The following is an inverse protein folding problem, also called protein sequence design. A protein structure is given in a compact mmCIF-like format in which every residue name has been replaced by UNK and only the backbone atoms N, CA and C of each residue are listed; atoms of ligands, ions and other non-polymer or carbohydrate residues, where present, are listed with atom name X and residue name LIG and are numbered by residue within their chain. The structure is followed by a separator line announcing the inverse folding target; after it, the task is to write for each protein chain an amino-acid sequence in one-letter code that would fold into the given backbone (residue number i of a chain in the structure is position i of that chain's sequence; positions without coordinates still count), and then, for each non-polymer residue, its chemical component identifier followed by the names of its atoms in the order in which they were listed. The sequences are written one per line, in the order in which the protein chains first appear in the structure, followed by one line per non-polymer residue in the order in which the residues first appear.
data_IF_399095918735
#
_entry.id   IF_399095918735
#
_cell.length_a   1.000
_cell.length_b   1.000
_cell.length_c   1.000
_cell.angle_alpha   90.00
_cell.angle_beta   90.00
_cell.angle_gamma   90.00
#
_symmetry.space_group_name_H-M   'P 1'
#
loop_
_entity.id
_entity.type
_entity.pdbx_description
1 polymer ?
#
# COMPACT_ATOMS: atom_id res chain seq x y z
N UNK A 1 9.94 -53.39 9.95
CA UNK A 1 9.64 -51.98 10.66
C UNK A 1 10.10 -50.89 9.96
N UNK A 2 9.11 -50.68 9.09
CA UNK A 2 9.78 -49.32 8.29
C UNK A 2 9.42 -48.26 9.53
N UNK A 3 10.41 -47.42 9.39
CA UNK A 3 10.03 -46.09 10.52
C UNK A 3 9.48 -44.84 8.93
N UNK A 4 8.07 -44.62 9.00
CA UNK A 4 8.28 -43.73 8.08
C UNK A 4 8.21 -42.20 9.16
N UNK A 5 9.18 -41.67 8.33
CA UNK A 5 10.26 -40.15 8.67
C UNK A 5 8.82 -39.68 8.18
N UNK A 6 7.95 -39.02 9.33
CA UNK A 6 7.07 -37.46 9.08
C UNK A 6 7.88 -36.96 8.87
N UNK A 7 8.55 -36.35 7.87
CA UNK A 7 8.77 -34.37 7.49
C UNK A 7 7.52 -33.57 8.40
N UNK A 8 7.50 -33.60 9.65
CA UNK A 8 6.42 -32.46 9.59
C UNK A 8 7.35 -31.18 8.63
N UNK A 9 6.27 -31.29 8.04
CA UNK A 9 6.29 -29.80 6.75
C UNK A 9 6.32 -28.67 7.69
N UNK A 10 7.29 -27.94 7.68
CA UNK A 10 7.54 -26.68 8.59
C UNK A 10 6.33 -25.92 8.50
N UNK A 11 5.37 -25.74 9.53
CA UNK A 11 4.11 -24.80 8.88
C UNK A 11 4.16 -23.65 8.54
N UNK A 12 4.04 -23.00 6.88
CA UNK A 12 4.70 -22.13 6.20
C UNK A 12 3.82 -21.14 6.69
N UNK A 13 4.32 -19.80 7.27
CA UNK A 13 3.14 -18.94 7.96
C UNK A 13 2.47 -17.90 6.91
N UNK A 14 1.74 -17.63 7.21
CA UNK A 14 0.95 -16.55 6.69
C UNK A 14 1.63 -15.60 6.70
N UNK A 15 1.32 -14.41 5.61
CA UNK A 15 2.28 -13.20 5.25
C UNK A 15 1.50 -12.33 4.71
N UNK A 16 1.49 -10.80 5.23
CA UNK A 16 0.76 -9.59 5.05
C UNK A 16 1.60 -8.75 4.72
N UNK A 17 1.34 -8.30 3.68
CA UNK A 17 2.68 -7.05 3.36
C UNK A 17 1.55 -5.68 3.21
N UNK A 18 1.87 -4.87 4.00
CA UNK A 18 1.36 -3.74 3.51
C UNK A 18 2.10 -2.81 3.20
N UNK A 19 1.76 -1.89 2.10
CA UNK A 19 2.58 -0.66 1.52
C UNK A 19 1.69 -0.02 1.34
N UNK A 20 2.53 1.37 2.26
CA UNK A 20 1.65 2.84 1.80
C UNK A 20 2.09 3.36 0.51
N UNK A 21 1.67 4.73 0.27
CA UNK A 21 1.61 5.14 -0.81
C UNK A 21 2.08 6.71 -0.74
N UNK A 22 3.61 7.29 -0.70
CA UNK A 22 3.82 8.14 -0.14
C UNK A 22 3.89 8.55 1.15
N UNK A 23 3.91 7.29 1.83
CA UNK A 23 3.75 8.00 3.46
C UNK A 23 5.85 8.13 3.67
N UNK A 24 5.79 8.71 4.69
CA UNK A 24 7.21 9.69 5.03
C UNK A 24 7.90 9.11 6.21
N UNK A 25 9.06 8.63 5.95
CA UNK A 25 9.48 8.14 7.29
C UNK A 25 8.97 8.87 8.74
N UNK A 26 9.07 10.02 8.89
CA UNK A 26 8.84 11.12 9.54
C UNK A 26 7.12 10.53 10.13
N UNK A 27 6.02 10.51 9.46
CA UNK A 27 4.92 10.49 9.39
C UNK A 27 4.14 9.06 10.74
N UNK A 28 4.85 8.79 11.43
CA UNK A 28 4.66 7.28 12.11
C UNK A 28 5.74 7.85 13.52
N UNK A 29 4.36 7.74 14.93
CA UNK A 29 4.36 8.02 16.43
C UNK A 29 6.02 6.91 16.41
N UNK A 30 6.01 5.51 16.07
CA UNK A 30 7.39 4.46 16.46
C UNK A 30 8.40 5.35 15.39
N UNK A 31 8.54 6.12 15.23
CA UNK A 31 9.37 7.19 13.85
C UNK A 31 9.74 8.72 14.42
N UNK A 32 9.13 8.94 15.69
CA UNK A 32 8.80 10.44 16.26
C UNK A 32 7.87 11.20 15.76
N UNK A 33 6.96 11.11 14.84
CA UNK A 33 5.66 12.20 14.68
C UNK A 33 5.34 12.25 16.40
N UNK A 34 4.75 12.98 16.14
CA UNK A 34 4.35 14.15 17.61
C UNK A 34 2.69 14.45 17.07
N UNK A 35 2.44 14.57 16.07
CA UNK A 35 1.18 15.52 16.08
C UNK A 35 0.21 14.48 15.09
N UNK A 36 0.67 13.68 14.35
CA UNK A 36 -0.30 12.76 13.75
C UNK A 36 -0.26 11.28 14.71
N UNK A 37 -1.36 10.59 15.23
CA UNK A 37 -1.30 9.56 15.89
C UNK A 37 -1.47 8.13 15.24
N UNK A 38 -0.55 7.38 15.19
CA UNK A 38 -0.74 5.67 14.59
C UNK A 38 -0.58 5.07 15.58
N UNK A 39 -1.32 4.86 16.72
CA UNK A 39 -1.20 3.91 18.04
C UNK A 39 -1.30 2.53 17.63
N UNK A 40 -1.69 1.72 16.21
CA UNK A 40 -2.00 0.56 15.69
C UNK A 40 -0.21 0.44 15.05
N UNK A 41 0.45 1.36 14.36
CA UNK A 41 1.66 1.07 13.71
C UNK A 41 2.77 1.93 14.87
N UNK A 42 2.14 1.82 15.84
CA UNK A 42 3.33 2.04 17.68
C UNK A 42 3.20 0.79 17.64
N UNK A 43 1.96 -0.20 18.03
CA UNK A 43 1.64 -1.15 18.30
C UNK A 43 2.17 -2.55 17.40
N UNK A 44 2.25 -2.42 16.34
CA UNK A 44 3.38 -3.61 15.49
C UNK A 44 4.18 -3.27 15.75
N UNK A 45 5.10 -1.93 15.97
CA UNK A 45 6.69 -1.53 15.74
C UNK A 45 6.80 -2.52 17.28
N UNK A 46 6.02 -2.17 18.80
CA UNK A 46 5.99 -2.68 20.37
C UNK A 46 6.40 -3.88 20.09
N UNK A 47 5.15 -4.68 18.89
CA UNK A 47 4.78 -6.01 19.04
C UNK A 47 5.92 -6.65 18.24
N UNK A 48 6.94 -5.73 17.65
CA UNK A 48 7.65 -6.38 16.77
C UNK A 48 9.47 -5.81 16.63
N UNK A 49 9.71 -5.77 15.01
CA UNK A 49 10.79 -5.14 15.10
C UNK A 49 11.10 -4.17 14.09
N UNK A 50 11.49 -2.99 14.47
CA UNK A 50 11.39 -1.81 13.91
C UNK A 50 12.74 -1.03 13.36
N UNK A 51 13.17 -1.28 11.59
CA UNK A 51 14.11 -1.14 10.78
C UNK A 51 14.31 0.62 10.66
N UNK A 52 15.96 1.33 11.24
CA UNK A 52 15.92 2.33 11.00
C UNK A 52 17.04 2.56 9.57
N UNK A 53 17.20 1.50 8.77
CA UNK A 53 17.42 1.72 7.47
C UNK A 53 17.10 0.79 6.55
N UNK A 54 15.46 1.26 6.55
CA UNK A 54 14.69 0.18 4.88
C UNK A 54 14.95 1.10 3.87
N UNK A 55 15.19 0.54 3.02
CA UNK A 55 15.11 1.65 1.36
C UNK A 55 13.63 0.83 0.50
N UNK A 56 13.19 1.70 -0.23
CA UNK A 56 12.40 1.76 -1.10
C UNK A 56 13.08 1.43 -2.61
N UNK A 57 12.35 0.69 -2.91
CA UNK A 57 13.10 0.28 -4.38
C UNK A 57 13.42 1.58 -5.67
N UNK A 58 13.09 2.49 -5.41
CA UNK A 58 13.40 3.93 -6.07
C UNK A 58 12.65 4.73 -5.63
N UNK A 59 12.46 6.10 -5.64
CA UNK A 59 12.04 7.47 -5.28
C UNK A 59 10.60 7.99 -5.65
N UNK A 60 9.90 7.20 -6.61
CA UNK A 60 8.47 6.91 -6.85
C UNK A 60 7.73 5.73 -7.20
N UNK A 61 6.59 5.14 -7.25
CA UNK A 61 5.57 4.19 -6.84
C UNK A 61 6.12 2.98 -8.04
N UNK A 62 5.73 3.69 -8.88
CA UNK A 62 5.81 2.25 -10.21
C UNK A 62 7.17 1.78 -10.02
N UNK A 63 8.77 2.12 -10.50
CA UNK A 63 9.66 1.32 -10.07
C UNK A 63 9.80 0.75 -8.78
N UNK A 64 9.55 1.44 -8.00
CA UNK A 64 9.41 0.69 -6.25
C UNK A 64 8.95 -0.34 -6.14
N UNK A 65 7.76 -0.37 -6.60
CA UNK A 65 6.78 -1.79 -6.84
C UNK A 65 6.97 -2.66 -7.53
N UNK A 66 7.98 -2.70 -8.99
CA UNK A 66 8.39 -3.33 -9.52
C UNK A 66 10.15 -3.95 -8.75
N UNK A 67 10.52 -3.17 -8.19
CA UNK A 67 11.68 -3.96 -7.59
C UNK A 67 11.39 -4.88 -6.05
N UNK A 68 10.17 -4.28 -5.53
CA UNK A 68 9.54 -4.99 -4.58
C UNK A 68 8.96 -6.25 -4.93
N UNK A 69 8.13 -6.16 -5.77
CA UNK A 69 7.41 -7.41 -6.73
C UNK A 69 8.53 -8.64 -7.14
N UNK A 70 9.81 -8.11 -7.76
CA UNK A 70 10.54 -8.69 -8.52
C UNK A 70 11.95 -9.13 -7.97
N UNK A 71 12.34 -8.69 -6.42
CA UNK A 71 13.64 -8.42 -5.87
C UNK A 71 14.85 -8.28 -6.88
N UNK A 72 14.54 -7.63 -8.02
CA UNK A 72 15.15 -6.91 -8.87
C UNK A 72 15.42 -5.22 -8.90
N UNK A 73 16.80 -4.80 -8.51
CA UNK A 73 16.87 -3.59 -7.90
C UNK A 73 17.17 -2.69 -9.22
N UNK A 74 16.98 -1.48 -9.05
CA UNK A 74 16.61 -0.34 -10.05
C UNK A 74 17.14 -0.56 -11.47
N UNK A 75 18.18 -0.77 -11.57
CA UNK A 75 19.48 -1.35 -12.66
C UNK A 75 18.60 -2.43 -13.10
N UNK A 76 18.35 -3.44 -12.73
CA UNK A 76 18.22 -4.58 -13.58
C UNK A 76 16.54 -4.59 -13.21
N UNK A 77 15.69 -4.12 -12.36
CA UNK A 77 14.37 -3.97 -12.92
C UNK A 77 13.59 -3.26 -14.11
N UNK A 78 12.47 -3.83 -15.01
CA UNK A 78 11.78 -3.99 -15.63
C UNK A 78 11.31 -2.16 -16.14
N UNK A 79 11.04 -1.85 -15.51
CA UNK A 79 10.12 -0.40 -14.68
C UNK A 79 11.31 0.09 -13.82
N UNK A 80 11.70 1.41 -14.29
CA UNK A 80 12.64 2.13 -13.89
C UNK A 80 11.82 3.87 -13.66
N UNK A 81 10.71 4.07 -14.37
CA UNK A 81 10.17 5.60 -14.18
C UNK A 81 8.64 5.21 -13.98
N UNK A 82 8.17 6.28 -13.45
CA UNK A 82 6.76 5.93 -13.60
C UNK A 82 6.22 6.57 -15.30
N UNK A 83 5.37 5.71 -15.58
CA UNK A 83 5.69 5.64 -17.41
C UNK A 83 4.61 4.51 -17.93
N UNK A 84 4.91 4.26 -18.96
CA UNK A 84 3.52 3.28 -19.78
C UNK A 84 4.47 1.90 -19.66
N UNK A 85 5.71 1.80 -18.86
CA UNK A 85 6.16 0.31 -18.80
C UNK A 85 4.91 -0.55 -17.76
N UNK A 86 5.48 -1.84 -17.76
CA UNK A 86 4.70 -3.01 -17.48
C UNK A 86 5.14 -3.97 -17.23
N UNK A 87 4.94 -5.11 -16.17
CA UNK A 87 5.54 -6.34 -15.98
C UNK A 87 5.10 -6.97 -17.28
N UNK A 88 5.99 -7.95 -17.90
CA UNK A 88 5.58 -9.00 -18.64
C UNK A 88 5.12 -10.42 -18.21
N UNK A 89 4.62 -10.84 -18.97
CA UNK A 89 3.81 -12.11 -18.23
C UNK A 89 5.01 -13.19 -18.05
N UNK A 90 6.06 -12.99 -18.65
CA UNK A 90 7.39 -13.83 -17.91
C UNK A 90 8.03 -13.21 -16.81
N UNK A 91 8.02 -11.88 -16.34
CA UNK A 91 8.90 -11.74 -15.41
C UNK A 91 8.35 -11.93 -13.85
N UNK A 92 9.28 -12.82 -13.59
CA UNK A 92 9.28 -14.06 -11.74
C UNK A 92 8.97 -12.23 -10.66
N UNK A 93 7.52 -13.04 -10.07
CA UNK A 93 7.24 -12.27 -8.98
C UNK A 93 7.22 -12.77 -7.99
N UNK A 94 7.17 -12.32 -6.49
CA UNK A 94 7.72 -13.28 -5.45
C UNK A 94 5.76 -13.73 -4.88
N UNK A 95 4.90 -13.06 -5.81
CA UNK A 95 3.62 -13.44 -5.34
C UNK A 95 3.40 -15.21 -6.59
N UNK A 96 4.23 -14.62 -7.36
CA UNK A 96 3.72 -16.22 -8.65
C UNK A 96 4.60 -17.36 -7.75
N UNK A 97 6.14 -16.95 -7.30
CA UNK A 97 6.34 -17.93 -6.26
C UNK A 97 5.77 -18.34 -4.99
N UNK A 98 5.18 -17.59 -4.04
CA UNK A 98 4.25 -18.13 -3.38
C UNK A 98 3.12 -18.58 -3.48
N UNK A 99 2.48 -18.55 -4.88
CA UNK A 99 1.20 -19.17 -5.09
C UNK A 99 2.11 -20.41 -6.14
N UNK A 100 3.29 -20.78 -6.20
CA UNK A 100 3.79 -22.13 -6.74
C UNK A 100 4.25 -23.05 -5.86
N UNK A 101 3.87 -22.25 -4.58
CA UNK A 101 4.25 -23.18 -3.06
C UNK A 101 3.32 -23.42 -2.61
N UNK A 102 1.65 -22.98 -2.72
CA UNK A 102 0.79 -23.43 -2.13
C UNK A 102 -0.32 -22.23 -1.66
N UNK A 103 0.61 -20.91 -2.01
CA UNK A 103 -0.32 -20.06 -1.08
C UNK A 103 -1.28 -19.50 -1.27
N UNK A 104 -2.37 -18.93 -0.63
CA UNK A 104 -3.77 -18.33 -1.26
C UNK A 104 -3.33 -17.12 -1.60
N UNK A 105 -3.41 -16.42 -2.72
CA UNK A 105 -2.85 -14.96 -2.81
C UNK A 105 -3.77 -13.95 -3.06
N UNK A 106 -3.45 -12.95 -2.56
CA UNK A 106 -4.28 -11.71 -2.78
C UNK A 106 -3.65 -10.27 -2.77
N UNK A 107 -4.12 -9.49 -3.44
CA UNK A 107 -3.92 -8.16 -3.64
C UNK A 107 -5.00 -7.07 -3.30
N UNK A 108 -4.61 -5.80 -2.56
CA UNK A 108 -5.77 -5.05 -2.66
C UNK A 108 -5.58 -3.94 -2.19
N UNK A 109 -5.93 -3.41 -3.40
CA UNK A 109 -5.25 -1.56 -3.31
C UNK A 109 -4.86 -1.37 -4.91
N UNK A 110 -3.44 -0.55 -5.03
CA UNK A 110 -2.93 -0.19 -6.30
C UNK A 110 -1.46 -1.08 -6.58
N UNK A 111 -2.32 -1.64 -7.57
CA UNK A 111 -0.73 -2.31 -8.35
C UNK A 111 -0.25 -1.86 -8.92
N UNK A 112 -0.32 -0.84 -9.39
CA UNK A 112 0.57 0.46 -9.96
C UNK A 112 1.54 0.25 -10.72
N UNK A 113 2.02 -1.06 -10.97
CA UNK A 113 2.81 -1.58 -12.03
C UNK A 113 2.70 -2.57 -13.55
N UNK A 114 0.83 -2.19 -13.59
CA UNK A 114 -0.11 -2.18 -15.00
C UNK A 114 -0.40 -1.49 -15.52
N UNK A 115 -0.70 -1.59 -16.60
CA UNK A 115 -1.03 -0.39 -17.85
C UNK A 115 -2.02 -1.20 -18.52
N UNK A 116 -3.84 -1.29 -18.30
CA UNK A 116 -5.01 -2.08 -18.88
C UNK A 116 -5.12 -1.42 -20.61
N UNK A 117 -5.26 -2.16 -21.53
CA UNK A 117 -5.33 -3.85 -20.72
C UNK A 117 -3.87 -4.63 -20.99
N UNK A 118 -4.26 -5.95 -20.54
CA UNK A 118 -5.43 -6.34 -19.59
C UNK A 118 -6.04 -5.95 -18.45
N UNK A 119 -6.97 -5.96 -17.95
CA UNK A 119 -7.71 -5.97 -16.69
C UNK A 119 -7.23 -6.96 -15.66
N UNK A 120 -6.58 -7.94 -15.61
CA UNK A 120 -6.60 -8.83 -14.66
C UNK A 120 -4.88 -9.20 -14.31
N UNK A 121 -3.89 -8.44 -14.99
CA UNK A 121 -2.77 -8.23 -14.84
C UNK A 121 -2.28 -8.39 -13.33
N UNK A 122 -3.09 -8.30 -12.26
CA UNK A 122 -2.03 -9.04 -11.19
C UNK A 122 -2.76 -10.38 -11.13
N UNK A 123 -3.80 -10.61 -11.93
CA UNK A 123 -3.57 -12.57 -11.60
C UNK A 123 -2.69 -13.29 -12.81
N UNK A 124 -2.38 -12.64 -13.88
CA UNK A 124 -1.01 -12.80 -14.84
C UNK A 124 0.25 -13.13 -13.92
N UNK A 125 0.43 -12.12 -12.96
CA UNK A 125 1.87 -12.10 -12.09
C UNK A 125 1.31 -12.63 -10.21
N UNK A 126 0.39 -13.46 -10.38
CA UNK A 126 0.40 -13.88 -9.35
C UNK A 126 -0.82 -14.47 -8.44
N UNK A 127 -1.38 -13.21 -8.39
CA UNK A 127 -2.33 -13.01 -7.40
C UNK A 127 -3.84 -13.36 -7.71
N UNK A 128 -4.25 -14.13 -7.16
CA UNK A 128 -5.81 -15.22 -7.47
C UNK A 128 -6.69 -14.71 -6.86
N UNK A 129 -6.78 -13.60 -5.91
CA UNK A 129 -7.54 -12.23 -5.39
C UNK A 129 -7.15 -10.92 -5.99
N UNK A 130 -7.66 -10.11 -6.82
CA UNK A 130 -7.78 -8.97 -6.70
C UNK A 130 -8.93 -8.13 -6.52
N UNK A 131 -8.71 -6.75 -5.87
CA UNK A 131 -9.91 -6.21 -5.77
C UNK A 131 -8.95 -4.57 -5.52
N UNK A 132 -8.97 -3.56 -6.55
CA UNK A 132 -8.61 -2.50 -6.30
C UNK A 132 -8.36 -1.81 -7.91
N UNK A 133 -7.13 -1.20 -8.04
CA UNK A 133 -6.56 -0.34 -9.51
C UNK A 133 -5.40 -0.86 -9.73
N UNK A 134 -5.39 -0.98 -11.30
CA UNK A 134 -4.63 -1.65 -12.23
C UNK A 134 -3.12 -0.63 -12.82
N UNK A 135 -3.91 0.73 -12.91
CA UNK A 135 -2.62 1.83 -12.79
C UNK A 135 -2.58 3.00 -11.88
N UNK A 136 -1.76 3.24 -11.97
CA UNK A 136 -1.73 4.82 -11.44
C UNK A 136 -2.01 5.87 -11.41
N UNK A 137 -3.18 5.92 -12.53
CA UNK A 137 -3.60 7.73 -12.53
C UNK A 137 -4.96 7.42 -12.08
N UNK A 138 -5.42 5.61 -12.41
CA UNK A 138 -6.86 5.36 -11.25
C UNK A 138 -6.43 4.98 -10.44
N UNK A 139 -5.18 5.02 -8.96
CA UNK A 139 -5.16 5.01 -8.14
C UNK A 139 -5.35 6.26 -7.86
N UNK A 140 -4.93 7.50 -7.99
CA UNK A 140 -5.17 8.65 -7.71
C UNK A 140 -6.08 9.35 -7.12
N UNK A 141 -7.51 8.37 -7.76
CA UNK A 141 -8.44 9.26 -7.43
C UNK A 141 -9.51 8.00 -6.40
N UNK A 142 -10.16 8.40 -5.13
CA UNK A 142 -10.16 7.99 -4.40
C UNK A 142 -11.64 7.92 -4.27
N UNK A 143 -12.30 8.49 -5.16
CA UNK A 143 -13.78 8.39 -5.57
C UNK A 143 -13.97 7.80 -7.30
N UNK A 144 -13.34 6.79 -7.96
CA UNK A 144 -13.31 6.41 -8.80
C UNK A 144 -14.88 6.00 -9.53
N UNK A 145 -15.39 6.28 -10.53
CA UNK A 145 -16.31 5.21 -11.05
C UNK A 145 -16.90 4.15 -11.45
N UNK A 146 -15.03 3.56 -11.03
CA UNK A 146 -15.38 1.84 -10.70
C UNK A 146 -13.97 1.46 -9.98
N UNK A 147 -13.94 -0.13 -9.36
CA UNK A 147 -13.02 -0.66 -9.71
C UNK A 147 -12.84 -1.43 -10.41
N UNK A 148 -11.34 -2.80 -9.91
CA UNK A 148 -11.24 -4.04 -10.62
C UNK A 148 -11.40 -5.21 -9.79
N UNK A 149 -11.73 -5.88 -9.71
CA UNK A 149 -12.43 -6.92 -9.27
C UNK A 149 -12.09 -8.12 -10.30
N UNK A 150 -11.09 -8.99 -10.13
CA UNK A 150 -10.77 -10.47 -10.77
C UNK A 150 -10.68 -10.10 -12.73
N UNK A 151 -10.21 -8.73 -13.31
CA UNK A 151 -10.36 -8.34 -14.06
C UNK A 151 -11.98 -8.19 -14.81
N UNK A 152 -12.57 -7.84 -13.65
CA UNK A 152 -13.73 -6.86 -14.18
C UNK A 152 -13.87 -5.78 -13.51
N UNK A 153 -14.65 -4.97 -14.03
CA UNK A 153 -14.88 -3.32 -13.74
C UNK A 153 -16.03 -3.80 -12.26
N UNK A 154 -16.12 -3.03 -11.38
CA UNK A 154 -17.20 -2.86 -10.39
C UNK A 154 -17.53 -1.83 -10.47
N UNK A 155 -18.57 -1.28 -10.72
CA UNK A 155 -19.24 0.45 -10.87
C UNK A 155 -19.49 0.81 -9.51
N UNK A 156 -19.10 2.00 -8.90
CA UNK A 156 -19.44 2.66 -7.81
C UNK A 156 -20.43 3.90 -7.96
N UNK A 157 -20.68 4.51 -6.97
CA UNK A 157 -21.88 5.38 -7.23
C UNK A 157 -21.29 7.11 -7.47
N UNK A 158 -19.83 7.08 -7.30
CA UNK A 158 -19.21 8.03 -7.48
C UNK A 158 -19.44 9.00 -9.00
N UNK A 159 -19.11 10.21 -9.59
CA UNK A 159 -19.50 10.73 -10.69
C UNK A 159 -18.49 11.82 -10.58
N UNK A 160 -17.58 11.19 -11.49
CA UNK A 160 -16.55 12.21 -12.20
C UNK A 160 -17.14 13.68 -13.03
N UNK A 161 -16.42 14.82 -12.75
CA UNK A 161 -16.03 16.12 -13.65
C UNK A 161 -15.91 15.75 -15.12
N UNK A 162 -17.03 16.19 -16.07
CA UNK A 162 -16.96 15.53 -17.77
C UNK A 162 -15.33 15.74 -18.37
N UNK A 163 -15.11 17.46 -18.23
CA UNK A 163 -13.49 17.55 -18.85
C UNK A 163 -12.30 16.47 -18.29
N UNK A 164 -12.28 15.86 -17.91
CA UNK A 164 -11.35 14.86 -17.34
C UNK A 164 -11.52 13.47 -18.07
N UNK A 165 -12.04 13.51 -19.04
CA UNK A 165 -12.94 12.01 -19.42
C UNK A 165 -12.61 12.81 -20.74
N UNK A 166 -12.47 14.18 -21.34
CA UNK A 166 -12.32 14.74 -22.77
C UNK A 166 -10.50 15.34 -22.79
N UNK A 167 -10.22 15.71 -22.08
CA UNK A 167 -8.59 15.87 -21.78
C UNK A 167 -7.71 14.90 -22.11
N UNK A 168 -8.25 13.36 -21.44
CA UNK A 168 -7.24 12.32 -21.44
C UNK A 168 -7.55 11.19 -21.74
N UNK A 169 -7.28 11.32 -23.35
CA UNK A 169 -7.63 9.93 -24.34
C UNK A 169 -6.85 8.90 -24.07
N UNK A 170 -7.47 7.69 -23.83
CA UNK A 170 -6.65 6.96 -23.92
C UNK A 170 -7.01 5.68 -22.41
N UNK A 171 -6.83 4.25 -22.77
CA UNK A 171 -7.05 3.40 -21.72
C UNK A 171 -6.17 3.25 -20.42
N UNK A 172 -4.99 4.15 -20.85
CA UNK A 172 -4.20 4.18 -19.53
C UNK A 172 -4.54 5.57 -18.31
N UNK A 173 -5.66 6.63 -18.72
CA UNK A 173 -6.62 7.19 -18.22
C UNK A 173 -7.72 6.94 -17.77
N UNK A 174 -7.91 5.74 -17.95
CA UNK A 174 -9.48 5.09 -17.52
C UNK A 174 -9.68 5.34 -15.85
N UNK A 175 -10.29 5.88 -15.54
CA UNK A 175 -11.16 5.88 -13.92
C UNK A 175 -10.61 6.86 -12.97
N UNK A 176 -9.15 7.67 -13.76
CA UNK A 176 -8.43 8.95 -13.06
C UNK A 176 -9.56 9.85 -13.71
N UNK A 177 -9.14 11.09 -12.50
CA UNK A 177 -9.98 12.44 -12.54
C UNK A 177 -10.43 12.87 -11.25
N UNK A 178 -11.39 13.26 -11.11
CA UNK A 178 -11.93 14.55 -10.01
C UNK A 178 -13.41 14.20 -9.73
N UNK A 179 -13.55 13.45 -8.86
CA UNK A 179 -15.18 13.31 -8.49
C UNK A 179 -15.42 14.44 -8.18
N UNK A 180 -17.28 14.55 -8.50
CA UNK A 180 -17.81 15.77 -8.49
C UNK A 180 -19.54 15.22 -7.52
N UNK A 181 -19.18 13.96 -7.40
CA UNK A 181 -20.01 13.07 -5.88
C UNK A 181 -19.22 12.12 -6.10
N UNK A 182 -19.56 11.90 -4.37
CA UNK A 182 -18.39 11.61 -3.42
C UNK A 182 -19.27 10.30 -2.50
N UNK A 183 -19.41 9.35 -3.10
CA UNK A 183 -20.29 8.45 -2.19
C UNK A 183 -19.99 7.36 -1.98
N UNK A 184 -18.64 6.71 -2.60
CA UNK A 184 -17.93 5.40 -2.17
C UNK A 184 -16.42 5.67 -1.97
N UNK A 185 -15.64 6.00 -1.10
CA UNK A 185 -14.23 5.80 -1.10
C UNK A 185 -13.71 4.81 -1.03
N UNK A 186 -13.27 5.17 -2.32
CA UNK A 186 -12.42 3.22 -2.32
C UNK A 186 -11.27 2.85 -1.33
N UNK A 187 -10.56 3.58 -0.93
CA UNK A 187 -9.87 2.95 0.02
C UNK A 187 -10.44 2.45 1.59
N UNK A 188 -11.84 2.91 1.73
CA UNK A 188 -12.12 2.39 2.87
C UNK A 188 -13.31 0.81 2.34
N UNK A 189 -13.43 0.63 0.65
CA UNK A 189 -14.15 -0.30 0.54
C UNK A 189 -12.91 -1.62 -0.16
N UNK A 190 -11.63 -1.05 -0.22
CA UNK A 190 -10.83 -2.18 -0.22
C UNK A 190 -9.99 -2.86 0.95
N UNK A 191 -9.84 -2.22 1.93
CA UNK A 191 -9.87 -2.68 3.45
C UNK A 191 -10.80 -3.38 3.85
N UNK A 192 -12.18 -3.05 3.35
CA UNK A 192 -13.54 -3.91 3.80
C UNK A 192 -13.06 -5.60 3.04
N UNK A 193 -12.56 -5.07 1.90
CA UNK A 193 -12.55 -6.31 1.07
C UNK A 193 -11.57 -7.28 1.37
N UNK A 194 -10.44 -6.59 1.49
CA UNK A 194 -9.12 -7.50 2.45
C UNK A 194 -9.26 -8.28 3.39
N UNK A 195 -9.94 -7.28 4.29
CA UNK A 195 -10.63 -8.35 5.86
C UNK A 195 -11.28 -8.95 5.71
N UNK A 196 -12.53 -9.36 4.27
CA UNK A 196 -13.17 -10.54 4.58
C UNK A 196 -12.10 -11.44 3.88
N UNK A 197 -11.94 -11.29 2.91
CA UNK A 197 -10.72 -11.61 2.26
C UNK A 197 -9.49 -12.93 3.48
N UNK A 198 -9.11 -12.45 4.30
CA UNK A 198 -8.47 -12.65 5.41
C UNK A 198 -9.54 -13.74 5.92
N UNK A 199 -10.32 -14.07 6.08
CA UNK A 199 -11.64 -14.53 6.89
C UNK A 199 -11.99 -15.36 6.02
N UNK A 200 -11.94 -15.33 4.84
CA UNK A 200 -11.61 -16.52 3.89
C UNK A 200 -10.88 -17.36 3.37
N UNK A 201 -9.55 -17.04 3.49
CA UNK A 201 -8.62 -17.64 3.52
C UNK A 201 -7.77 -18.50 4.46
N UNK A 202 -8.26 -17.89 5.43
CA UNK A 202 -7.82 -18.19 6.84
C UNK A 202 -8.84 -19.43 7.04
N UNK A 203 -9.90 -19.78 6.70
CA UNK A 203 -11.16 -20.89 7.00
C UNK A 203 -10.54 -21.93 6.45
N UNK A 204 -9.44 -22.16 5.20
CA UNK A 204 -9.28 -23.38 4.62
C UNK A 204 -7.49 -23.62 5.19
N UNK A 205 -7.49 -24.12 6.54
CA UNK A 205 -6.55 -24.24 7.59
C UNK A 205 -5.33 -25.09 6.48
N UNK A 206 -5.23 -25.96 5.67
CA UNK A 206 -4.76 -26.25 4.95
C UNK A 206 -3.86 -25.62 4.22
N UNK A 207 -3.75 -24.26 3.84
CA UNK A 207 -3.00 -23.58 3.05
C UNK A 207 -2.93 -22.24 3.57
N UNK A 208 -1.84 -21.85 3.65
CA UNK A 208 -0.81 -20.61 4.28
C UNK A 208 -1.50 -19.26 3.67
N UNK A 209 -1.76 -17.85 3.52
CA UNK A 209 -2.29 -17.03 2.90
C UNK A 209 -0.82 -16.37 2.64
N UNK A 210 -1.10 -15.41 1.66
CA UNK A 210 -0.20 -14.56 1.13
C UNK A 210 -1.10 -12.80 0.52
N UNK A 211 -1.33 -12.09 1.37
CA UNK A 211 -1.55 -10.35 1.02
C UNK A 211 -0.93 -9.47 1.19
N UNK A 212 -1.20 -8.86 -0.24
CA UNK A 212 -0.51 -7.59 -0.50
C UNK A 212 -1.75 -6.90 -0.60
N UNK A 213 -1.18 -5.57 0.59
CA UNK A 213 -2.24 -4.70 0.65
C UNK A 213 -1.21 -3.29 0.81
N UNK A 214 -1.93 -3.10 -1.09
CA UNK A 214 -0.83 -1.99 -1.32
C UNK A 214 -2.23 -0.59 -1.42
N UNK A 215 -1.74 0.18 -0.59
CA UNK A 215 -2.57 1.30 -0.55
C UNK A 215 -2.47 2.02 -1.10
N UNK A 216 -3.43 3.42 -1.51
CA UNK A 216 -3.25 4.07 -2.62
C UNK A 216 -3.30 5.52 -1.78
N UNK A 217 -3.30 5.47 -0.55
CA UNK A 217 -3.40 6.85 0.34
C UNK A 217 -1.77 6.34 1.18
N UNK A 218 -1.29 7.94 1.91
CA UNK A 218 -1.82 9.22 1.77
C UNK A 218 -1.61 10.01 0.20
N UNK A 219 -1.27 9.28 -0.58
CA UNK A 219 -1.01 9.52 -2.23
C UNK A 219 -2.08 10.83 -2.36
N UNK A 220 -1.96 12.24 -2.75
CA UNK A 220 -2.43 12.98 -3.43
C UNK A 220 -3.22 12.42 -4.68
N UNK A 221 -4.43 12.91 -5.07
CA UNK A 221 -4.96 13.15 -6.07
C UNK A 221 -4.47 14.67 -7.00
N UNK A 222 -3.62 14.03 -7.65
CA UNK A 222 -3.27 14.82 -8.62
C UNK A 222 -4.03 16.20 -9.43
N UNK A 223 -4.85 15.45 -9.82
CA UNK A 223 -5.68 16.19 -10.61
C UNK A 223 -6.81 16.86 -9.96
N UNK A 224 -7.44 16.52 -8.62
CA UNK A 224 -8.20 17.23 -7.72
C UNK A 224 -7.13 18.53 -6.84
N UNK A 225 -6.05 18.57 -7.03
CA UNK A 225 -5.24 19.52 -6.69
C UNK A 225 -4.93 20.69 -7.43
N UNK A 226 -5.62 20.39 -8.80
CA UNK A 226 -5.59 21.58 -9.99
C UNK A 226 -6.98 21.87 -9.96
N UNK A 227 -7.98 21.32 -9.33
CA UNK A 227 -9.39 21.29 -9.70
C UNK A 227 -10.06 22.23 -8.69
N UNK A 228 -10.32 23.73 -9.67
CA UNK A 228 -10.78 25.19 -8.67
C UNK A 228 -11.97 24.55 -7.94
N UNK A 229 -13.05 23.90 -8.57
CA UNK A 229 -14.40 23.77 -8.01
C UNK A 229 -14.67 23.11 -7.42
N UNK A 230 -13.65 22.08 -6.31
CA UNK A 230 -12.80 21.72 -5.07
C UNK A 230 -12.40 22.57 -4.39
N UNK A 231 -11.62 23.55 -4.64
CA UNK A 231 -10.50 23.95 -3.54
C UNK A 231 -9.09 23.97 -4.01
N UNK A 232 -8.59 23.56 -5.07
CA UNK A 232 -7.48 22.81 -5.54
C UNK A 232 -7.17 21.41 -4.35
N UNK A 233 -8.47 21.03 -3.53
CA UNK A 233 -8.49 19.86 -2.47
C UNK A 233 -8.17 18.24 -3.31
N UNK A 234 -6.52 18.22 -3.03
CA UNK A 234 -6.20 16.57 -3.62
C UNK A 234 -6.14 15.96 -1.79
N UNK A 235 -6.58 16.10 -1.26
CA UNK A 235 -6.48 15.41 0.14
C UNK A 235 -7.68 14.99 0.29
N UNK A 236 -8.77 14.83 -0.46
CA UNK A 236 -10.06 14.73 -0.46
C UNK A 236 -10.63 13.28 0.75
N UNK A 237 -11.33 13.41 1.76
CA UNK A 237 -11.81 12.18 2.69
C UNK A 237 -13.18 12.65 2.94
N UNK A 238 -13.69 11.46 3.56
CA UNK A 238 -15.12 11.42 3.54
C UNK A 238 -15.31 12.34 4.96
N UNK A 239 -14.30 12.53 5.89
CA UNK A 239 -14.46 13.34 7.08
C UNK A 239 -13.11 13.71 7.68
N UNK A 240 -13.30 14.45 8.34
CA UNK A 240 -11.73 14.74 8.71
C UNK A 240 -11.78 14.32 10.27
N UNK A 241 -12.56 13.17 11.40
CA UNK A 241 -12.31 12.41 11.85
C UNK A 241 -11.70 13.84 13.39
N UNK A 242 -10.73 13.43 14.09
CA UNK A 242 -10.57 14.30 14.99
C UNK A 242 -9.50 15.08 14.27
N UNK A 243 -9.30 15.38 13.39
CA UNK A 243 -8.84 16.09 12.81
C UNK A 243 -9.84 17.62 12.59
N UNK A 244 -11.02 17.50 12.40
CA UNK A 244 -12.05 18.76 12.17
C UNK A 244 -12.30 19.70 12.56
N UNK A 245 -11.90 19.72 13.96
CA UNK A 245 -11.69 21.62 14.91
C UNK A 245 -10.36 21.77 14.76
N UNK A 246 -9.54 21.10 14.40
CA UNK A 246 -8.45 21.75 13.96
C UNK A 246 -8.44 23.02 13.48
N UNK A 247 -7.55 24.35 13.79
CA UNK A 247 -7.21 25.44 12.36
C UNK A 247 -5.68 25.19 11.80
N UNK A 248 -6.61 24.63 10.70
CA UNK A 248 -5.58 23.95 9.84
C UNK A 248 -5.70 23.96 8.57
N UNK A 249 -5.21 24.25 7.72
CA UNK A 249 -5.57 23.88 6.01
C UNK A 249 -6.50 22.15 5.48
N UNK A 250 -7.54 22.71 5.05
CA UNK A 250 -8.53 21.28 4.96
C UNK A 250 -7.58 20.46 3.89
N UNK A 251 -6.87 20.54 3.14
CA UNK A 251 -5.41 19.75 2.98
C UNK A 251 -4.94 18.62 4.07
N UNK A 252 -4.23 19.67 5.14
CA UNK A 252 -3.62 18.87 5.68
C UNK A 252 -4.69 17.81 7.00
N UNK A 253 -6.06 18.34 7.07
CA UNK A 253 -6.89 17.59 7.69
C UNK A 253 -6.83 16.46 7.25
N UNK A 254 -6.81 16.81 5.76
CA UNK A 254 -6.99 15.15 4.55
C UNK A 254 -6.05 13.99 4.75
N UNK A 255 -4.87 14.83 5.07
CA UNK A 255 -3.31 14.19 4.75
C UNK A 255 -3.22 13.15 6.23
N UNK A 256 -3.69 13.76 7.43
CA UNK A 256 -3.95 13.59 8.81
C UNK A 256 -4.99 12.58 8.96
N UNK A 257 -5.75 12.42 8.11
CA UNK A 257 -6.96 11.60 8.00
C UNK A 257 -6.53 10.37 7.45
N UNK A 258 -5.77 10.48 6.32
CA UNK A 258 -5.45 9.32 5.53
C UNK A 258 -4.17 8.30 6.72
N UNK A 259 -3.75 9.53 7.13
CA UNK A 259 -2.57 8.48 8.04
C UNK A 259 -3.64 7.87 9.25
N UNK A 260 -4.46 8.39 9.65
CA UNK A 260 -5.66 7.89 10.73
C UNK A 260 -6.37 6.74 9.56
N UNK A 261 -6.82 6.65 9.03
CA UNK A 261 -7.34 5.16 8.25
C UNK A 261 -6.45 3.96 7.77
N UNK A 262 -5.11 4.76 7.65
CA UNK A 262 -4.48 3.48 7.69
C UNK A 262 -3.79 2.59 8.80
N UNK A 263 -3.82 3.31 9.54
CA UNK A 263 -3.36 3.20 11.22
C UNK A 263 -4.56 2.49 11.51
N UNK A 264 -6.01 2.74 11.54
CA UNK A 264 -7.07 1.83 12.00
C UNK A 264 -6.98 0.62 10.85
N UNK A 265 -6.62 0.41 10.04
CA UNK A 265 -6.91 -0.69 8.65
C UNK A 265 -5.48 -1.67 9.51
N UNK A 266 -4.65 -1.56 9.80
CA UNK A 266 -3.86 -1.84 10.22
C UNK A 266 -3.86 -2.64 12.33
N UNK A 267 -4.72 -1.69 12.56
CA UNK A 267 -5.28 -2.13 13.59
C UNK A 267 -6.35 -3.59 13.42
N UNK A 268 -7.29 -3.37 12.28
CA UNK A 268 -8.56 -4.04 12.02
C UNK A 268 -7.61 -5.75 11.69
N UNK A 269 -6.67 -5.43 10.85
CA UNK A 269 -5.40 -6.54 10.57
C UNK A 269 -5.01 -7.57 11.93
N UNK A 270 -4.71 -6.71 12.85
CA UNK A 270 -4.14 -7.50 13.42
C UNK A 270 -5.27 -7.86 14.83
N UNK A 271 -6.55 -7.73 14.86
CA UNK A 271 -7.72 -7.71 15.45
C UNK A 271 -8.22 -9.08 14.98
N UNK A 272 -7.90 -9.00 13.65
CA UNK A 272 -8.52 -10.21 12.70
C UNK A 272 -8.10 -11.59 13.38
N UNK A 273 -6.69 -11.15 12.78
CA UNK A 273 -5.47 -12.35 13.14
C UNK A 273 -5.51 -12.80 14.44
N UNK A 274 -5.60 -11.94 15.86
CA UNK A 274 -6.10 -12.36 16.93
C UNK A 274 -7.29 -13.16 17.04
N UNK A 275 -8.28 -13.12 16.61
CA UNK A 275 -9.82 -13.12 16.49
C UNK A 275 -9.95 -14.37 15.94
N UNK A 276 -8.50 -14.54 14.79
CA UNK A 276 -8.40 -16.22 14.18
C UNK A 276 -7.52 -16.92 14.78
N UNK A 277 -6.95 -16.90 16.19
CA UNK A 277 -5.85 -17.52 16.80
C UNK A 277 -5.32 -17.80 15.38
N UNK A 278 -4.85 -16.93 14.62
CA UNK A 278 -3.38 -17.24 13.28
C UNK A 278 -2.14 -16.34 13.59
N UNK A 279 -2.52 -15.42 15.19
CA UNK A 279 -1.36 -14.11 14.59
C UNK A 279 0.34 -14.92 15.02
N UNK A 280 -0.23 -16.21 15.54
CA UNK A 280 1.62 -16.27 15.91
C UNK A 280 2.36 -17.11 14.49
N UNK A 281 1.29 -18.01 13.61
CA UNK A 281 1.76 -18.17 12.82
C UNK A 281 1.43 -17.46 11.35
N UNK A 282 1.77 -16.04 11.70
CA UNK A 282 1.50 -14.71 10.68
C UNK A 282 2.79 -13.70 10.48
N UNK A 283 3.16 -13.48 9.25
CA UNK A 283 4.54 -12.35 9.03
C UNK A 283 3.48 -11.59 8.73
N UNK A 284 3.31 -10.17 9.46
CA UNK A 284 3.02 -8.63 9.46
C UNK A 284 3.62 -7.64 9.35
N UNK A 285 3.88 -7.10 7.84
CA UNK A 285 5.18 -6.10 7.37
C UNK A 285 4.61 -4.96 6.85
N UNK A 286 5.18 -3.87 7.10
CA UNK A 286 4.40 -2.54 6.67
C UNK A 286 6.14 -1.55 6.34
N UNK A 287 5.55 -0.89 5.42
CA UNK A 287 6.66 -0.14 4.70
C UNK A 287 5.47 0.79 3.71
N UNK A 288 6.18 1.80 3.26
CA UNK A 288 6.11 3.35 2.30
C UNK A 288 6.86 2.68 0.81
N UNK A 289 6.35 2.60 -0.68
CA UNK A 289 6.83 2.57 -1.33
C UNK A 289 7.93 3.90 -1.95
N UNK A 290 7.59 4.82 -1.61
CA UNK A 290 8.78 6.01 -1.66
C UNK A 290 8.78 6.63 -0.35
N UNK A 291 9.79 8.17 -0.45
CA UNK A 291 9.65 8.98 0.69
C UNK A 291 7.82 9.76 0.91
N UNK A 292 8.16 11.15 1.46
CA UNK A 292 7.23 11.75 1.67
C UNK A 292 6.67 12.59 0.23
N UNK A 293 6.02 13.18 0.07
CA UNK A 293 5.24 13.81 -1.21
C UNK A 293 4.50 15.09 -0.57
N UNK A 294 4.93 16.71 -1.16
CA UNK A 294 4.12 18.19 -1.43
C UNK A 294 3.18 18.17 -2.52
N UNK A 295 1.95 17.01 -2.76
CA UNK A 295 0.64 16.96 -3.76
C UNK A 295 -0.28 17.26 -3.28
N UNK A 296 -1.20 17.75 -4.16
CA UNK A 296 -2.78 17.91 -4.10
C UNK A 296 -2.88 19.67 -2.77
N UNK A 297 -2.19 20.07 -2.51
CA UNK A 297 -1.84 21.27 -1.23
C UNK A 297 -1.66 20.56 -0.25
N UNK A 298 -0.81 19.45 -0.18
CA UNK A 298 -0.28 19.45 1.04
C UNK A 298 1.07 19.84 0.93
N UNK A 299 1.53 20.06 1.99
CA UNK A 299 2.86 20.28 2.57
C UNK A 299 3.93 19.47 2.88
N UNK A 300 5.04 18.59 2.85
CA UNK A 300 5.78 17.76 3.45
C UNK A 300 6.05 18.04 4.82
N UNK A 301 6.47 19.86 5.09
CA UNK A 301 6.96 20.55 6.28
C UNK A 301 6.04 20.43 7.08
N UNK A 302 4.59 20.68 6.79
CA UNK A 302 3.79 20.81 7.51
C UNK A 302 3.87 20.02 8.94
N UNK A 303 3.90 18.38 8.48
CA UNK A 303 3.66 17.06 9.54
C UNK A 303 5.59 16.70 9.69
N UNK A 304 6.54 17.33 9.20
CA UNK A 304 7.35 16.79 9.47
C UNK A 304 7.67 15.38 8.68
N UNK A 305 7.09 15.39 7.42
CA UNK A 305 6.94 14.19 7.50
C UNK A 305 8.39 13.36 6.89
N UNK A 306 9.31 14.15 6.50
CA UNK A 306 10.73 13.33 6.04
C UNK A 306 11.32 13.47 7.13
N UNK A 307 10.77 13.99 8.46
CA UNK A 307 11.92 13.67 9.75
C UNK A 307 13.24 14.55 9.52
N UNK A 308 14.12 13.83 10.41
CA UNK A 308 15.78 14.32 9.89
C UNK A 308 16.63 14.04 8.71
N UNK A 309 15.51 13.32 7.65
CA UNK A 309 16.32 13.02 6.27
C UNK A 309 15.92 14.04 5.60
N UNK A 310 17.13 14.72 4.84
CA UNK A 310 16.89 15.45 3.58
C UNK A 310 16.12 14.68 2.44
N UNK A 311 15.28 15.53 1.59
CA UNK A 311 14.59 15.10 0.18
C UNK A 311 13.47 14.79 0.57
N UNK A 312 12.40 14.28 -0.80
CA UNK A 312 11.18 13.85 -0.46
C UNK A 312 10.94 13.16 -1.91
N UNK A 313 9.59 12.38 -1.79
CA UNK A 313 9.41 11.74 -3.30
C UNK A 313 10.34 11.96 -4.36
N UNK A 314 10.49 11.51 -5.13
CA UNK A 314 11.80 12.21 -6.47
C UNK A 314 12.69 12.52 -6.66
N UNK A 315 13.14 12.70 -5.11
CA UNK A 315 14.84 13.03 -5.06
C UNK A 315 15.42 11.61 -4.43
N UNK A 316 16.73 11.80 -5.06
CA UNK A 316 17.73 10.81 -4.43
C UNK A 316 18.33 10.88 -3.61
N UNK A 317 17.88 11.53 -2.44
CA UNK A 317 17.95 12.26 -1.47
C UNK A 317 17.43 10.36 -0.12
N UNK A 318 18.38 10.67 1.21
CA UNK A 318 17.90 9.82 1.96
C UNK A 318 15.71 9.95 2.30
N UNK A 319 15.59 11.03 2.07
CA UNK A 319 14.00 11.24 2.71
C UNK A 319 13.44 10.65 1.33
N UNK A 320 14.10 10.52 -0.02
CA UNK A 320 13.20 10.02 -1.24
C UNK A 320 12.81 8.77 -1.37
N UNK A 321 14.50 7.86 -0.59
CA UNK A 321 14.02 6.78 -0.18
C UNK A 321 14.35 5.97 0.14
N UNK A 322 14.64 6.11 2.13
CA UNK A 322 14.30 5.64 3.41
C UNK A 322 13.03 5.85 3.86
N UNK A 323 12.79 4.82 3.84
CA UNK A 323 11.09 4.54 4.38
C UNK A 323 10.96 3.63 5.78
N UNK A 324 9.86 4.04 6.55
CA UNK A 324 9.82 2.96 7.37
C UNK A 324 9.61 2.16 7.28
N UNK A 325 9.82 0.73 7.91
CA UNK A 325 9.69 -0.93 7.75
C UNK A 325 9.65 -1.40 9.24
N UNK A 326 8.37 -2.09 9.26
CA UNK A 326 7.89 -2.55 10.83
C UNK A 326 8.00 -4.07 10.23
N UNK A 327 8.29 -4.82 10.81
CA UNK A 327 8.20 -6.29 11.36
C UNK A 327 7.58 -7.04 12.33
N UNK A 328 6.46 -7.69 12.04
CA UNK A 328 5.74 -8.82 13.58
C UNK A 328 5.41 -10.29 12.76
N UNK A 329 6.50 -10.79 14.03
CA UNK A 329 5.86 -11.88 14.05
C UNK A 329 5.88 -12.63 14.92
N UNK A 330 5.27 -13.01 16.13
CA UNK A 330 5.39 -13.67 17.84
C UNK A 330 6.21 -14.68 17.40
N UNK A 331 6.98 -14.94 18.85
CA UNK A 331 7.82 -16.05 19.01
C UNK A 331 8.65 -15.94 17.85
N UNK A 332 9.12 -15.22 16.83
CA UNK A 332 9.72 -15.72 15.85
C UNK A 332 10.78 -14.09 15.67
N UNK A 333 10.64 -13.14 15.11
CA UNK A 333 10.77 -11.90 15.39
C UNK A 333 10.41 -11.03 17.19
N UNK A 334 11.72 -10.80 17.54
CA UNK A 334 12.11 -10.24 19.00
C UNK A 334 11.20 -9.18 19.04
N UNK A 335 10.08 -8.67 19.87
CA UNK A 335 9.56 -7.62 20.37
C UNK A 335 10.28 -6.54 20.86
N UNK A 336 9.95 -4.99 20.51
CA UNK A 336 10.40 -3.99 20.97
C UNK A 336 12.14 -4.18 20.99
N UNK A 337 12.47 -4.87 19.23
CA UNK A 337 13.89 -4.46 18.85
C UNK A 337 13.57 -3.65 17.75
N UNK A 338 15.17 -2.81 17.62
CA UNK A 338 15.25 -1.86 16.97
C UNK A 338 16.65 -2.46 15.92
N UNK A 339 16.66 -2.57 14.30
CA UNK A 339 17.49 -2.88 13.99
C UNK A 339 18.03 -1.50 12.86
N UNK A 340 19.36 -1.39 13.15
CA UNK A 340 20.03 -0.41 12.19
C UNK A 340 20.85 -1.12 11.00
N UNK A 341 20.19 -2.55 10.64
CA UNK A 341 21.12 -3.32 9.36
C UNK A 341 20.27 -2.90 8.26
N UNK A 342 21.16 -2.25 7.21
CA UNK A 342 20.55 -1.81 5.47
C UNK A 342 20.08 -2.96 5.09
N UNK A 343 18.73 -2.69 4.71
CA UNK A 343 17.87 -3.61 3.55
C UNK A 343 17.44 -2.70 2.91
N UNK A 344 16.48 -3.36 1.98
CA UNK A 344 15.98 -2.43 0.39
C UNK A 344 14.75 -3.36 0.27
N UNK A 345 13.85 -3.07 -0.73
CA UNK A 345 13.07 -3.91 -0.70
C UNK A 345 13.15 -5.10 -1.84
N UNK A 346 14.62 -5.39 -2.57
CA UNK A 346 15.11 -6.15 -3.08
C UNK A 346 15.31 -7.22 -1.93
N UNK A 347 15.60 -7.39 -0.84
CA UNK A 347 15.92 -8.02 0.15
C UNK A 347 14.31 -8.87 0.41
N UNK A 348 13.30 -8.79 -0.13
CA UNK A 348 12.09 -9.00 0.62
C UNK A 348 11.51 -10.36 -0.40
N UNK A 349 12.23 -10.45 -1.38
CA UNK A 349 11.74 -11.61 -2.30
C UNK A 349 12.84 -12.97 -2.23
#
# INVERSE_FOLDING_TARGET
MLLALFQTKADQPNIIYILADDLGWGDLGCYGQKTLKTPNLDRLAKEGMRFTRHYAGSTVCAPSRCVLMTGLHTGHARIRGNGRSQLQSNDITFAKLLQQHGYQTGCFGKWGIGSPPPLNDPYIHGFKEFYGYINMYHAHNYYPEFLIHNGNKVKLRNELFNNWREERTGLQYEGSGVAKITKDYAPKLIADRLISYIHKAASNKSKPFFVYYALNIPHANNEAGREKRIGNDGMRVPDWGSYANLDIPDQEKGFARMIDYIDKDVGRILSVLNELNIEDNTIVMFSSDNGPHQEGGHKMEFFNSNGPLRGMKRDLYEGGLRVPFLVRWPGKVPAKKVSNQISGFQDIF
#
